data_IF_122057703149
#
_entry.id   IF_122057703149
#
_cell.length_a   1.000
_cell.length_b   1.000
_cell.length_c   1.000
_cell.angle_alpha   90.00
_cell.angle_beta   90.00
_cell.angle_gamma   90.00
#
_symmetry.space_group_name_H-M   'P 1'
#
loop_
_entity.id
_entity.type
_entity.pdbx_description
1 polymer ?
#
# COMPACT_ATOMS: atom_id res chain seq x y z
N UNK A 1 -3.89 -12.62 27.72
CA UNK A 1 -4.03 -12.82 26.32
C UNK A 1 -3.21 -11.70 25.83
N UNK A 2 -2.12 -11.69 25.71
CA UNK A 2 -1.11 -10.56 25.15
C UNK A 2 -1.86 -10.53 23.59
N UNK A 3 -2.49 -9.34 23.45
CA UNK A 3 -2.93 -8.68 22.02
C UNK A 3 -1.32 -8.60 21.29
N UNK A 4 -0.64 -9.13 20.59
CA UNK A 4 0.07 -8.77 19.27
C UNK A 4 -0.01 -7.66 19.04
N UNK A 5 0.22 -6.80 19.86
CA UNK A 5 -0.01 -5.11 19.03
C UNK A 5 1.09 -5.19 17.59
N UNK A 6 0.12 -5.10 17.04
CA UNK A 6 0.17 -4.89 15.42
C UNK A 6 1.49 -3.31 14.94
N UNK A 7 2.48 -3.92 14.84
CA UNK A 7 2.96 -2.31 14.87
C UNK A 7 3.16 -1.25 13.95
N UNK A 8 2.44 -2.20 12.73
CA UNK A 8 2.35 -1.44 11.43
C UNK A 8 0.79 -0.81 11.41
N UNK A 9 0.20 -1.01 12.49
CA UNK A 9 -1.16 -0.52 12.50
C UNK A 9 -1.22 0.78 12.16
N UNK A 10 -2.22 1.75 11.63
CA UNK A 10 -2.32 3.07 11.67
C UNK A 10 -1.98 3.70 13.35
N UNK A 11 -1.30 4.21 13.82
CA UNK A 11 -1.71 4.99 15.46
C UNK A 11 -1.62 6.06 14.98
N UNK A 12 -2.77 7.00 16.04
CA UNK A 12 -3.10 7.92 15.92
C UNK A 12 -3.46 8.56 14.76
N UNK A 13 -4.16 7.54 13.47
CA UNK A 13 -4.72 8.05 12.29
C UNK A 13 -3.03 8.69 11.93
N UNK A 14 -2.20 8.14 11.90
CA UNK A 14 -0.65 8.45 10.90
C UNK A 14 -0.36 7.00 10.27
N UNK A 15 -0.03 7.33 9.17
CA UNK A 15 0.65 6.16 8.68
C UNK A 15 2.13 5.64 9.08
N UNK A 16 2.08 4.44 9.43
CA UNK A 16 3.64 3.79 10.08
C UNK A 16 4.86 3.65 8.80
N UNK A 17 4.44 3.87 7.54
CA UNK A 17 5.57 3.04 6.57
C UNK A 17 5.68 4.38 6.18
N UNK A 18 5.94 5.66 6.24
CA UNK A 18 6.38 6.84 5.32
C UNK A 18 6.09 8.10 6.31
N UNK A 19 7.39 8.76 6.26
CA UNK A 19 7.67 9.42 6.90
C UNK A 19 6.91 10.90 6.09
N UNK A 20 5.94 11.97 6.52
CA UNK A 20 5.15 12.94 5.96
C UNK A 20 5.10 13.74 6.33
N UNK A 21 4.98 14.97 5.53
CA UNK A 21 5.32 16.49 5.96
C UNK A 21 5.00 16.75 7.39
N UNK A 22 3.57 16.80 6.93
CA UNK A 22 2.83 15.88 8.92
C UNK A 22 3.45 15.56 10.06
N UNK A 23 3.72 14.68 9.85
CA UNK A 23 4.73 14.00 10.83
C UNK A 23 5.81 14.43 11.22
N UNK A 24 6.69 15.25 10.03
CA UNK A 24 8.33 16.06 10.17
C UNK A 24 7.78 17.47 11.07
N UNK A 25 6.58 17.75 10.75
CA UNK A 25 6.28 19.00 11.34
C UNK A 25 5.30 18.49 12.67
N UNK A 26 5.21 17.53 12.83
CA UNK A 26 4.45 17.56 14.51
C UNK A 26 3.12 17.91 14.20
N UNK A 27 2.41 18.26 12.77
CA UNK A 27 1.41 18.93 12.72
C UNK A 27 0.20 18.01 12.54
N UNK A 28 -0.96 18.65 12.80
CA UNK A 28 -2.09 17.78 12.85
C UNK A 28 -2.69 18.27 11.67
N UNK A 29 -3.38 17.28 10.34
CA UNK A 29 -4.11 17.76 9.10
C UNK A 29 -4.79 18.68 9.04
N UNK A 30 -5.78 18.58 10.71
CA UNK A 30 -7.07 19.18 10.54
C UNK A 30 -6.85 20.49 10.97
N UNK A 31 -5.26 20.82 11.90
CA UNK A 31 -5.33 22.25 12.00
C UNK A 31 -5.27 23.52 10.98
N UNK A 32 -6.22 24.06 11.57
CA UNK A 32 -6.58 25.32 9.62
C UNK A 32 -6.03 26.41 10.71
N UNK A 33 -5.53 27.39 9.56
CA UNK A 33 -5.17 28.85 9.40
C UNK A 33 -3.36 28.70 9.98
N UNK A 34 -3.42 30.16 8.84
CA UNK A 34 -1.93 29.90 8.15
C UNK A 34 -1.02 30.56 9.93
N UNK A 35 -1.58 31.32 10.48
CA UNK A 35 -1.29 31.92 11.54
C UNK A 35 -0.46 30.80 12.07
N UNK A 36 -1.61 30.21 12.84
CA UNK A 36 -1.65 28.83 13.75
C UNK A 36 -0.66 27.64 13.20
N UNK A 37 -0.71 27.48 12.16
CA UNK A 37 0.15 26.72 11.09
C UNK A 37 1.35 26.61 11.58
N UNK A 38 1.97 28.40 10.84
CA UNK A 38 3.38 28.82 10.55
C UNK A 38 3.99 29.12 12.27
N UNK A 39 3.06 29.48 13.23
CA UNK A 39 3.76 29.58 14.49
C UNK A 39 3.98 28.25 15.33
N UNK A 40 3.00 26.76 14.89
CA UNK A 40 3.53 25.44 15.30
C UNK A 40 4.57 25.54 14.42
N UNK A 41 5.23 25.23 13.38
CA UNK A 41 6.09 24.99 12.55
C UNK A 41 7.42 25.60 13.11
N UNK A 42 7.41 27.32 13.42
CA UNK A 42 8.10 27.78 14.05
C UNK A 42 9.03 27.42 15.53
N UNK A 43 7.83 26.74 16.67
CA UNK A 43 8.24 26.15 17.56
C UNK A 43 8.95 24.77 17.63
N UNK A 44 8.07 23.54 16.29
CA UNK A 44 8.37 22.29 15.76
C UNK A 44 10.31 22.80 15.73
N UNK A 45 11.13 23.92 14.70
CA UNK A 45 11.86 24.13 14.27
C UNK A 45 13.07 24.44 15.66
N UNK A 46 12.51 25.28 16.23
CA UNK A 46 13.20 25.33 17.28
C UNK A 46 13.46 24.80 18.56
N UNK A 47 12.49 23.26 19.23
CA UNK A 47 12.81 22.26 19.41
C UNK A 47 14.09 21.33 18.98
N UNK A 48 14.05 21.40 17.17
CA UNK A 48 14.06 19.98 16.81
C UNK A 48 16.08 20.83 16.94
N UNK A 49 16.15 22.27 16.16
CA UNK A 49 17.28 22.96 16.79
C UNK A 49 18.10 22.75 17.92
N UNK A 50 17.16 22.63 19.22
CA UNK A 50 17.99 22.43 20.43
C UNK A 50 18.60 21.25 20.76
N UNK A 51 17.37 20.10 20.68
CA UNK A 51 17.41 19.11 20.74
C UNK A 51 16.51 17.96 20.08
N UNK A 52 17.46 17.79 19.10
CA UNK A 52 16.45 16.69 18.20
C UNK A 52 16.81 15.45 18.30
N UNK A 53 17.89 14.75 19.01
CA UNK A 53 17.80 13.77 19.89
C UNK A 53 16.41 12.93 20.69
N UNK A 54 15.81 14.06 21.22
CA UNK A 54 14.70 13.96 22.42
C UNK A 54 13.26 13.77 21.10
N UNK A 55 13.55 13.67 19.79
CA UNK A 55 11.82 14.21 18.62
C UNK A 55 13.08 13.04 17.90
N UNK A 56 12.61 12.14 17.87
CA UNK A 56 12.98 10.77 16.44
C UNK A 56 11.45 10.35 15.93
N UNK A 57 12.07 10.38 14.91
CA UNK A 57 10.73 10.32 13.69
C UNK A 57 11.14 9.06 13.42
N UNK A 58 10.74 7.97 13.24
CA UNK A 58 10.83 6.46 13.28
C UNK A 58 12.05 6.12 12.91
N UNK A 59 12.82 5.95 14.16
CA UNK A 59 14.33 6.19 14.90
C UNK A 59 15.59 6.65 14.06
N UNK A 60 14.80 8.19 13.17
CA UNK A 60 15.73 8.84 12.83
C UNK A 60 15.65 10.61 13.07
N UNK A 61 16.94 11.02 13.22
CA UNK A 61 16.88 12.19 14.19
C UNK A 61 16.43 13.32 13.54
N UNK A 62 15.47 14.02 13.34
CA UNK A 62 15.55 15.31 12.38
C UNK A 62 16.27 16.23 12.31
N UNK A 63 16.59 16.94 11.23
CA UNK A 63 17.31 17.91 11.24
C UNK A 63 16.45 19.47 10.93
N UNK A 64 16.72 20.34 10.81
CA UNK A 64 16.25 21.80 10.59
C UNK A 64 15.78 21.93 9.46
N UNK A 65 16.81 21.11 8.11
CA UNK A 65 16.81 21.15 7.03
C UNK A 65 15.08 20.06 6.50
N UNK A 66 14.94 19.11 7.04
CA UNK A 66 13.90 18.20 7.33
C UNK A 66 12.99 19.19 7.76
N UNK A 67 12.62 19.90 8.60
CA UNK A 67 11.92 20.88 8.78
C UNK A 67 11.40 21.49 7.78
N UNK A 68 12.60 22.64 7.17
CA UNK A 68 12.19 23.33 6.43
C UNK A 68 11.73 22.68 4.95
N UNK A 69 12.07 21.26 4.16
CA UNK A 69 11.80 20.85 3.51
C UNK A 69 10.08 20.71 3.88
N UNK A 70 10.00 19.81 4.46
CA UNK A 70 8.67 19.38 4.80
C UNK A 70 7.41 21.20 4.68
N UNK A 71 7.97 21.88 5.14
CA UNK A 71 7.50 23.36 5.03
C UNK A 71 7.01 23.57 3.94
N UNK A 72 8.27 23.45 3.01
CA UNK A 72 8.22 23.72 1.68
C UNK A 72 6.92 22.83 0.92
N UNK A 73 6.88 21.61 0.98
CA UNK A 73 6.23 20.27 0.47
C UNK A 73 4.60 20.88 0.89
N UNK A 74 4.39 21.50 1.96
CA UNK A 74 3.18 21.64 2.31
C UNK A 74 2.21 23.24 1.85
N UNK A 75 3.45 24.28 1.99
CA UNK A 75 2.88 25.33 0.84
C UNK A 75 2.76 25.16 -0.37
N UNK A 76 2.83 24.29 -1.12
CA UNK A 76 2.61 23.65 -2.38
C UNK A 76 0.99 23.34 -2.31
N UNK A 77 0.56 23.60 -3.08
CA UNK A 77 -1.22 23.39 -2.87
C UNK A 77 -0.87 20.93 -3.40
N UNK A 78 -0.34 20.88 -4.58
CA UNK A 78 -0.20 19.21 -4.29
C UNK A 78 0.99 18.74 -3.73
N UNK A 79 1.81 18.83 -2.88
CA UNK A 79 2.45 18.32 -2.03
C UNK A 79 1.69 18.76 -0.94
N UNK A 80 1.12 19.37 -0.54
CA UNK A 80 -0.11 19.20 0.73
C UNK A 80 -1.31 17.85 0.60
N UNK A 81 -2.23 18.25 -0.75
CA UNK A 81 -2.67 17.07 -0.86
C UNK A 81 -2.40 15.43 -1.06
N UNK A 82 -1.11 15.43 -1.51
CA UNK A 82 -0.39 14.28 -1.53
C UNK A 82 0.07 13.69 0.01
N UNK A 83 0.45 14.73 0.98
CA UNK A 83 1.00 14.76 2.04
C UNK A 83 -0.20 14.30 2.76
N UNK A 84 -1.64 14.45 2.80
CA UNK A 84 -3.05 14.59 3.62
C UNK A 84 -3.57 12.94 2.99
N UNK A 85 -3.21 12.70 1.54
CA UNK A 85 -3.44 10.93 1.10
C UNK A 85 -2.45 10.14 1.81
N UNK A 86 -0.95 10.59 1.73
CA UNK A 86 -0.41 9.45 2.66
C UNK A 86 -0.85 9.46 4.43
N UNK A 87 -0.82 10.90 4.89
CA UNK A 87 -0.85 10.72 6.11
C UNK A 87 -2.69 10.45 6.93
N UNK A 88 -3.88 10.07 6.22
CA UNK A 88 -5.03 9.46 6.43
C UNK A 88 -4.98 8.24 6.09
N UNK A 89 -5.33 7.29 7.08
CA UNK A 89 -6.14 6.09 6.91
C UNK A 89 -7.24 6.30 6.03
N UNK A 90 -7.87 5.48 5.18
CA UNK A 90 -8.60 5.55 4.57
C UNK A 90 -10.32 5.23 5.24
N UNK A 91 -10.99 6.00 5.91
CA UNK A 91 -11.72 5.47 6.32
C UNK A 91 -12.51 3.83 6.19
N UNK A 92 -12.65 2.95 6.95
CA UNK A 92 -13.38 1.52 6.75
C UNK A 92 -14.20 1.86 7.09
N UNK A 93 -15.57 2.58 5.90
CA UNK A 93 -16.48 1.96 5.40
C UNK A 93 -16.73 1.12 4.25
N UNK A 94 -15.98 -0.26 4.99
CA UNK A 94 -15.71 -1.62 4.42
C UNK A 94 -16.88 -2.17 3.52
N UNK A 95 -18.39 -1.70 4.43
CA UNK A 95 -20.13 -2.36 3.81
C UNK A 95 -20.39 -1.31 2.84
N UNK A 96 -20.11 -0.43 2.92
CA UNK A 96 -20.79 0.82 2.34
C UNK A 96 -19.95 1.09 0.81
N UNK A 97 -18.46 1.46 1.01
CA UNK A 97 -18.07 2.17 0.17
C UNK A 97 -17.81 0.54 -1.37
N UNK A 98 -18.11 -0.47 -0.86
CA UNK A 98 -18.24 -1.82 -1.58
C UNK A 98 -19.13 -1.61 -2.34
N UNK A 99 -20.31 -1.29 -1.89
CA UNK A 99 -21.48 -1.50 -2.47
C UNK A 99 -21.69 -0.45 -3.53
N UNK A 100 -21.49 0.72 -2.81
CA UNK A 100 -21.44 1.68 -3.96
C UNK A 100 -20.56 1.72 -5.37
N UNK A 101 -18.89 0.83 -4.79
CA UNK A 101 -18.33 0.64 -6.20
C UNK A 101 -18.83 -0.72 -7.12
N UNK A 102 -20.05 -1.31 -6.28
CA UNK A 102 -20.41 -2.64 -6.86
C UNK A 102 -21.37 -2.14 -7.98
N UNK A 103 -22.26 -1.26 -7.31
CA UNK A 103 -23.22 -0.27 -8.12
C UNK A 103 -22.88 0.53 -8.68
N UNK A 104 -22.12 1.24 -8.93
CA UNK A 104 -21.25 2.24 -9.97
C UNK A 104 -20.14 1.38 -10.77
N UNK A 105 -20.22 0.00 -11.05
CA UNK A 105 -19.30 -0.36 -11.71
C UNK A 105 -19.84 -1.91 -11.62
N UNK A 106 -20.58 -1.68 -12.42
CA UNK A 106 -21.52 -3.48 -12.72
C UNK A 106 -19.99 -4.58 -13.32
N UNK A 107 -20.23 -5.36 -12.37
CA UNK A 107 -19.33 -6.21 -12.72
C UNK A 107 -19.18 -6.88 -14.37
N UNK A 108 -17.90 -6.47 -15.27
CA UNK A 108 -18.05 -7.03 -16.11
C UNK A 108 -17.94 -8.43 -16.14
N UNK A 109 -19.11 -8.86 -17.39
CA UNK A 109 -19.00 -10.46 -17.46
C UNK A 109 -17.41 -10.77 -17.37
N UNK A 110 -16.95 -11.76 -17.20
CA UNK A 110 -15.73 -12.80 -16.90
C UNK A 110 -15.14 -12.75 -18.82
N UNK A 111 -14.39 -12.02 -19.06
CA UNK A 111 -13.66 -12.01 -20.63
C UNK A 111 -14.28 -13.99 -21.08
N UNK A 112 -14.69 -14.18 -22.42
CA UNK A 112 -14.94 -15.00 -22.70
C UNK A 112 -13.93 -16.51 -22.70
N UNK A 113 -13.86 -16.90 -21.76
CA UNK A 113 -12.47 -17.97 -21.67
C UNK A 113 -12.32 -18.35 -23.72
N UNK A 114 -11.05 -18.03 -23.20
CA UNK A 114 -10.03 -17.96 -24.60
C UNK A 114 -10.08 -19.29 -25.19
N UNK A 115 -10.98 -19.44 -26.35
CA UNK A 115 -11.23 -20.76 -27.11
C UNK A 115 -10.14 -21.19 -27.49
N UNK A 116 -9.64 -22.15 -27.20
CA UNK A 116 -8.18 -22.88 -27.58
C UNK A 116 -8.06 -22.81 -28.62
N UNK A 117 -7.59 -22.23 -29.93
CA UNK A 117 -7.23 -21.88 -31.34
C UNK A 117 -6.34 -23.22 -30.91
N UNK A 118 -6.08 -24.53 -31.37
CA UNK A 118 -5.35 -25.11 -31.65
C UNK A 118 -5.26 -25.57 -33.41
N UNK A 119 -4.77 -24.36 -33.96
CA UNK A 119 -4.37 -24.45 -35.35
C UNK A 119 -3.00 -25.12 -34.94
N UNK A 120 -3.25 -26.53 -34.80
CA UNK A 120 -1.95 -27.75 -34.99
C UNK A 120 -2.69 -28.29 -36.32
N UNK A 121 -1.91 -27.46 -37.47
CA UNK A 121 -1.87 -28.45 -38.50
C UNK A 121 -1.94 -29.98 -38.31
N UNK A 122 -2.54 -30.50 -39.21
CA UNK A 122 -2.48 -32.36 -39.15
C UNK A 122 -1.47 -32.86 -39.05
N UNK A 123 0.08 -31.98 -39.46
CA UNK A 123 1.45 -32.88 -39.89
C UNK A 123 2.19 -32.36 -38.04
N UNK A 124 1.45 -31.41 -37.81
CA UNK A 124 2.41 -30.97 -36.10
C UNK A 124 1.87 -32.16 -35.24
N UNK A 125 0.31 -32.54 -35.44
CA UNK A 125 -0.45 -33.75 -34.43
C UNK A 125 0.55 -34.48 -34.47
N UNK A 126 1.15 -35.38 -35.70
CA UNK A 126 1.76 -36.88 -36.14
C UNK A 126 2.93 -36.84 -35.13
N UNK A 127 3.84 -35.50 -35.00
CA UNK A 127 5.60 -35.26 -34.64
C UNK A 127 5.11 -35.17 -32.91
N UNK A 128 4.18 -34.68 -32.38
CA UNK A 128 3.89 -33.97 -30.69
C UNK A 128 3.17 -35.51 -30.17
N UNK A 129 2.87 -36.92 -30.80
CA UNK A 129 2.33 -37.63 -29.78
C UNK A 129 3.63 -39.15 -30.13
N UNK A 130 4.15 -39.29 -29.00
CA UNK A 130 4.95 -40.84 -28.86
C UNK A 130 3.66 -41.97 -29.52
N UNK A 131 3.92 -43.06 -30.09
CA UNK A 131 3.65 -43.36 -30.56
C UNK A 131 3.08 -44.83 -28.90
N UNK A 132 2.28 -44.46 -28.34
CA UNK A 132 1.87 -45.44 -27.19
C UNK A 132 1.37 -46.90 -27.19
N UNK A 133 1.68 -47.19 -28.50
CA UNK A 133 1.31 -48.71 -28.82
C UNK A 133 2.17 -49.07 -28.44
N UNK A 134 3.67 -49.42 -27.73
CA UNK A 134 4.43 -50.08 -27.37
C UNK A 134 5.08 -49.91 -26.12
N UNK A 135 3.79 -48.99 -25.05
CA UNK A 135 4.07 -49.37 -23.46
C UNK A 135 3.12 -50.04 -23.08
N UNK A 136 3.39 -51.40 -22.39
CA UNK A 136 2.87 -52.34 -21.86
C UNK A 136 2.83 -51.57 -20.52
N UNK A 137 1.35 -51.56 -19.91
CA UNK A 137 0.83 -50.85 -18.78
C UNK A 137 1.54 -51.32 -17.46
N UNK A 138 1.67 -50.38 -16.75
CA UNK A 138 3.13 -50.63 -15.71
C UNK A 138 1.89 -51.96 -14.70
N UNK A 139 2.29 -53.62 -13.96
CA UNK A 139 1.85 -53.94 -13.24
C UNK A 139 1.74 -53.77 -11.57
N UNK A 140 1.13 -53.09 -11.34
CA UNK A 140 0.56 -52.28 -9.86
C UNK A 140 0.18 -53.78 -9.03
N UNK A 141 -0.12 -54.62 -9.45
CA UNK A 141 -0.44 -55.40 -7.96
C UNK A 141 0.43 -55.71 -6.81
N UNK A 142 0.23 -55.64 -6.10
CA UNK A 142 0.76 -55.38 -4.43
C UNK A 142 1.34 -54.84 -3.53
N UNK A 143 0.15 -53.68 -3.34
CA UNK A 143 0.76 -52.21 -2.13
C UNK A 143 -1.06 -51.93 -1.96
N UNK A 144 -1.59 -52.88 -1.12
CA UNK A 144 -2.10 -51.76 -0.22
C UNK A 144 -3.19 -53.16 0.42
N UNK A 145 -3.17 -53.04 2.05
CA UNK A 145 -3.20 -54.14 2.53
C UNK A 145 -4.48 -54.94 2.89
#
# INVERSE_FOLDING_TARGET
MTTIDNPWAWQDGLNPYRSTPFQILDLDPTLAGRGAIRAHIERRRQRVKRAADRYPLFGRTLTVADINRAQEELADAEGRLLAELLTHRPERTGDELTAELLDAFPRLPPPPAPTPRLDVDEQTARYLLPDLSSAAPPRWEGLLP
#
